data_IF_311398933323
#
_entry.id   IF_311398933323
#
_cell.length_a   1.000
_cell.length_b   1.000
_cell.length_c   1.000
_cell.angle_alpha   90.00
_cell.angle_beta   90.00
_cell.angle_gamma   90.00
#
_symmetry.space_group_name_H-M   'P 1'
#
loop_
_entity.id
_entity.type
_entity.pdbx_description
1 polymer ?
#
# COMPACT_ATOMS: atom_id res chain seq x y z
N UNK A 1 -12.85 -10.05 1.45
CA UNK A 1 -10.87 -10.42 1.75
C UNK A 1 -10.11 -9.52 1.95
N UNK A 2 -10.83 -7.99 2.42
CA UNK A 2 -10.03 -7.04 2.81
C UNK A 2 -10.06 -7.24 4.35
N UNK A 3 -10.74 -7.71 4.82
CA UNK A 3 -11.13 -7.81 6.50
C UNK A 3 -9.68 -8.35 7.55
N UNK A 4 -9.06 -9.33 6.76
CA UNK A 4 -8.88 -9.98 7.73
C UNK A 4 -7.46 -9.19 8.46
N UNK A 5 -7.30 -9.00 9.52
CA UNK A 5 -5.76 -8.72 9.81
C UNK A 5 -5.38 -9.59 10.93
N UNK A 6 -3.83 -8.70 11.21
CA UNK A 6 -2.82 -9.87 12.09
C UNK A 6 -2.81 -8.41 13.23
N UNK A 7 -2.84 -9.70 14.63
CA UNK A 7 -2.68 -8.46 15.60
C UNK A 7 -0.88 -8.85 15.51
N UNK A 8 -0.16 -7.67 15.76
CA UNK A 8 1.58 -7.60 16.21
C UNK A 8 1.70 -7.98 17.43
N UNK A 9 3.03 -7.92 17.72
CA UNK A 9 3.12 -7.78 19.27
C UNK A 9 3.11 -6.95 20.09
N UNK A 10 3.17 -5.66 19.58
CA UNK A 10 2.68 -4.51 20.05
C UNK A 10 0.93 -3.59 19.91
N UNK A 11 0.35 -4.74 19.76
CA UNK A 11 -1.35 -4.81 19.58
C UNK A 11 -1.93 -4.21 18.73
N UNK A 12 -0.81 -3.56 17.92
CA UNK A 12 -1.70 -3.16 16.66
C UNK A 12 -1.68 -4.04 15.19
N UNK A 13 -3.36 -3.95 14.89
CA UNK A 13 -3.71 -4.47 13.90
C UNK A 13 -3.12 -3.63 12.49
N UNK A 14 -2.51 -5.15 11.42
CA UNK A 14 -1.91 -4.69 10.20
C UNK A 14 -2.96 -5.50 9.37
N UNK A 15 -3.76 -5.05 8.29
CA UNK A 15 -4.35 -5.51 7.29
C UNK A 15 -2.95 -7.16 6.73
N UNK A 16 -3.65 -7.99 6.56
CA UNK A 16 -2.79 -9.60 6.20
C UNK A 16 -2.44 -9.58 4.52
N UNK A 17 -2.81 -8.65 3.74
CA UNK A 17 -2.70 -8.50 2.44
C UNK A 17 -3.06 -7.02 2.55
N UNK A 18 -1.29 -6.32 1.58
CA UNK A 18 -1.23 -5.05 0.88
C UNK A 18 -1.07 -4.93 -0.58
N UNK A 19 -0.79 -3.74 -1.11
CA UNK A 19 -0.20 -3.33 -2.42
C UNK A 19 1.31 -3.43 -1.70
N UNK A 20 2.43 -4.03 -2.37
CA UNK A 20 3.28 -3.52 -2.44
C UNK A 20 3.82 -2.38 -3.60
N UNK A 21 5.06 -2.09 -3.90
CA UNK A 21 4.58 -0.37 -4.54
C UNK A 21 6.20 -0.65 -5.24
N UNK A 22 7.10 -1.64 -5.28
CA UNK A 22 8.47 -2.46 -5.69
C UNK A 22 7.63 -2.46 -7.50
N UNK A 23 9.34 -1.62 -8.15
CA UNK A 23 9.22 -1.59 -9.55
C UNK A 23 8.04 -0.93 -10.44
N UNK A 24 7.23 0.12 -9.49
CA UNK A 24 6.21 1.03 -10.30
C UNK A 24 7.12 2.07 -10.19
N UNK A 25 6.82 2.60 -11.95
CA UNK A 25 6.92 4.28 -11.78
C UNK A 25 6.33 5.03 -11.28
N UNK A 26 7.05 6.52 -10.28
CA UNK A 26 6.22 7.41 -9.99
C UNK A 26 5.28 7.81 -10.53
N UNK A 27 5.54 7.86 -11.72
CA UNK A 27 4.33 8.77 -12.26
C UNK A 27 3.25 7.61 -12.58
N UNK A 28 3.27 6.73 -12.00
CA UNK A 28 2.16 5.53 -12.33
C UNK A 28 1.69 5.11 -11.40
N UNK A 29 2.30 5.18 -9.88
CA UNK A 29 2.34 4.23 -8.86
C UNK A 29 0.77 5.10 -8.15
N UNK A 30 0.25 6.41 -8.26
CA UNK A 30 -0.80 6.72 -8.10
C UNK A 30 -2.17 6.47 -8.36
N UNK A 31 -2.31 6.11 -9.86
CA UNK A 31 -3.10 4.65 -10.31
C UNK A 31 -3.41 3.73 -9.92
N UNK A 32 -2.36 2.91 -9.50
CA UNK A 32 -2.25 1.92 -8.60
C UNK A 32 -2.72 1.66 -7.19
N UNK A 33 -2.05 2.87 -6.76
CA UNK A 33 -3.02 3.05 -5.43
C UNK A 33 -4.72 3.60 -5.41
N UNK A 34 -4.86 4.06 -5.81
CA UNK A 34 -6.03 4.72 -6.26
C UNK A 34 -7.23 3.33 -6.65
N UNK A 35 -6.49 2.42 -7.02
CA UNK A 35 -7.61 1.63 -7.54
C UNK A 35 -7.26 0.47 -6.51
N UNK A 36 -6.08 0.20 -6.20
CA UNK A 36 -6.44 -0.59 -4.91
C UNK A 36 -6.97 -0.24 -3.35
N UNK A 37 -7.35 1.16 -3.41
CA UNK A 37 -8.16 1.60 -2.30
C UNK A 37 -9.55 2.08 -2.93
N UNK A 38 -9.97 1.82 -3.98
CA UNK A 38 -11.11 2.01 -4.46
C UNK A 38 -11.81 0.24 -4.35
N UNK A 39 -10.52 -0.66 -4.61
CA UNK A 39 -11.51 -2.30 -4.61
C UNK A 39 -11.02 -3.03 -2.51
N UNK A 40 -10.48 -1.40 -2.04
CA UNK A 40 -10.71 -2.04 -0.47
C UNK A 40 -9.62 -2.23 0.40
N UNK A 41 -8.07 -2.20 -0.57
CA UNK A 41 -7.16 -2.39 -0.34
C UNK A 41 -6.76 -1.18 1.02
N UNK A 42 -5.78 -1.12 2.71
CA UNK A 42 -5.77 -0.34 3.59
C UNK A 42 -4.45 -0.65 3.81
N UNK A 43 -3.77 -1.41 3.46
CA UNK A 43 -2.00 -1.78 3.57
C UNK A 43 -1.37 -1.33 2.37
N UNK A 44 -0.65 -0.29 2.27
CA UNK A 44 0.11 0.18 1.12
C UNK A 44 1.53 0.05 1.56
N UNK A 45 2.61 -0.66 1.07
CA UNK A 45 3.98 -0.80 1.26
C UNK A 45 4.94 -0.44 0.34
N UNK A 46 5.86 0.58 0.81
CA UNK A 46 6.72 1.35 0.03
C UNK A 46 7.90 1.35 0.73
N UNK A 47 8.86 2.26 -0.43
CA UNK A 47 10.06 2.28 0.55
C UNK A 47 10.74 3.46 -0.43
N UNK A 48 11.83 3.99 0.23
CA UNK A 48 12.54 5.49 -0.11
C UNK A 48 13.40 4.83 -1.40
N UNK A 49 13.98 3.27 -1.47
CA UNK A 49 14.87 2.97 -2.64
C UNK A 49 13.78 2.69 -3.94
N UNK A 50 12.45 2.70 -3.64
CA UNK A 50 11.66 2.81 -4.75
C UNK A 50 11.20 3.98 -5.69
N UNK A 51 11.67 5.09 -4.83
CA UNK A 51 12.04 6.46 -5.29
C UNK A 51 10.70 6.69 -6.05
N UNK A 52 9.61 6.37 -5.63
CA UNK A 52 8.00 6.13 -5.89
C UNK A 52 7.24 7.09 -5.07
N UNK A 53 7.13 7.36 -3.05
CA UNK A 53 6.90 7.67 -2.20
C UNK A 53 5.54 8.64 -2.79
N UNK A 54 6.50 10.03 -3.41
CA UNK A 54 5.58 11.04 -3.83
C UNK A 54 4.32 10.50 -4.75
N UNK A 55 4.59 9.92 -5.71
CA UNK A 55 3.56 9.45 -6.44
C UNK A 55 2.51 8.52 -5.46
N UNK A 56 2.57 7.46 -4.75
CA UNK A 56 2.21 6.60 -3.29
C UNK A 56 1.12 7.77 -2.77
N UNK A 57 2.06 9.31 -2.37
CA UNK A 57 1.03 10.07 -1.72
C UNK A 57 0.18 10.77 -2.31
N UNK A 58 0.41 10.97 -3.83
CA UNK A 58 -0.91 11.79 -4.66
C UNK A 58 -2.12 10.61 -4.71
N UNK A 59 -1.90 9.29 -4.37
CA UNK A 59 -2.68 8.15 -4.66
C UNK A 59 -3.75 7.57 -3.46
#
# INVERSE_FOLDING_TARGET
MFDRNIVLNNGVKIPQLGLGTWFIDDDKVADAVKAAVEIGYRHIDTAQAYGNERGVGKG
#
